data_IF_644778029943
#
_entry.id   IF_644778029943
#
_cell.length_a   1.000
_cell.length_b   1.000
_cell.length_c   1.000
_cell.angle_alpha   90.00
_cell.angle_beta   90.00
_cell.angle_gamma   90.00
#
_symmetry.space_group_name_H-M   'P 1'
#
loop_
_entity.id
_entity.type
_entity.pdbx_description
1 polymer ?
#
# COMPACT_ATOMS: atom_id res chain seq x y z
N UNK A 1 23.60 -5.66 -40.86
CA UNK A 1 23.02 -6.50 -39.39
C UNK A 1 22.49 -5.65 -38.82
N UNK A 2 21.98 -5.27 -37.40
CA UNK A 2 21.46 -4.67 -36.19
C UNK A 2 22.21 -5.10 -35.32
N UNK A 3 23.16 -3.43 -34.90
CA UNK A 3 23.97 -3.37 -33.96
C UNK A 3 23.01 -3.29 -32.34
N UNK A 4 23.05 -4.45 -31.56
CA UNK A 4 22.27 -4.20 -30.17
C UNK A 4 23.00 -3.23 -29.42
N UNK A 5 24.11 -2.74 -29.24
CA UNK A 5 24.81 -1.88 -28.43
C UNK A 5 23.63 -0.11 -28.83
N UNK A 6 23.85 0.01 -29.91
CA UNK A 6 22.97 1.02 -30.44
C UNK A 6 21.89 1.53 -30.12
N UNK A 7 21.19 0.19 -30.36
CA UNK A 7 19.21 -0.24 -29.73
C UNK A 7 19.60 0.13 -28.25
N UNK A 8 20.72 -0.54 -27.67
CA UNK A 8 20.46 -0.38 -25.68
C UNK A 8 20.65 1.20 -25.61
N UNK A 9 21.41 1.71 -26.67
CA UNK A 9 22.09 3.22 -26.28
C UNK A 9 20.60 3.92 -26.05
N UNK A 10 20.19 3.64 -27.91
CA UNK A 10 18.85 4.61 -27.94
C UNK A 10 17.68 4.26 -27.02
N UNK A 11 17.35 3.24 -26.34
CA UNK A 11 16.69 2.90 -25.72
C UNK A 11 16.72 3.11 -24.16
N UNK A 12 17.72 3.77 -23.73
CA UNK A 12 17.72 3.87 -22.00
C UNK A 12 17.81 5.49 -21.84
N UNK A 13 17.31 6.03 -20.50
CA UNK A 13 16.96 7.42 -20.19
C UNK A 13 18.76 8.19 -19.85
N UNK A 14 18.55 9.28 -19.61
CA UNK A 14 19.89 9.89 -19.30
C UNK A 14 19.77 10.36 -17.71
N UNK A 15 19.31 11.16 -17.21
CA UNK A 15 19.10 11.18 -15.98
C UNK A 15 18.68 10.49 -14.77
N UNK A 16 19.01 10.72 -13.46
CA UNK A 16 18.22 9.46 -12.65
C UNK A 16 16.72 10.00 -12.42
N UNK A 17 16.06 8.74 -12.08
CA UNK A 17 14.92 8.69 -12.06
C UNK A 17 14.38 9.82 -10.58
N UNK A 18 13.13 10.29 -11.00
CA UNK A 18 12.63 11.39 -9.89
C UNK A 18 11.53 11.18 -9.65
N UNK A 19 10.51 11.31 -8.77
CA UNK A 19 9.64 11.39 -8.21
C UNK A 19 8.73 12.75 -8.87
N UNK A 20 7.81 12.85 -9.82
CA UNK A 20 6.97 13.64 -10.13
C UNK A 20 6.01 14.40 -9.88
N UNK A 21 4.97 13.32 -8.78
CA UNK A 21 3.89 13.58 -8.38
C UNK A 21 3.49 12.33 -7.49
N UNK A 22 2.46 12.77 -6.39
CA UNK A 22 2.91 12.14 -5.19
C UNK A 22 0.85 12.28 -4.75
N UNK A 23 0.20 11.08 -4.50
CA UNK A 23 -1.22 11.26 -4.38
C UNK A 23 -1.22 9.65 -2.90
N UNK A 24 -2.29 10.24 -2.43
CA UNK A 24 -2.84 9.37 -0.98
C UNK A 24 -4.25 9.34 -0.56
N UNK A 25 -4.48 8.32 -0.36
CA UNK A 25 -5.94 7.84 -0.13
C UNK A 25 -5.79 7.10 1.38
N UNK A 26 -6.89 7.15 2.01
CA UNK A 26 -7.53 6.59 3.23
C UNK A 26 -9.20 6.61 2.97
N UNK A 27 -9.24 4.96 3.35
CA UNK A 27 -11.10 5.03 3.13
C UNK A 27 -11.79 6.33 4.80
N UNK A 28 -13.32 6.57 4.59
CA UNK A 28 -13.55 7.51 5.08
C UNK A 28 -13.66 7.33 6.67
N UNK A 29 -13.82 6.14 7.28
CA UNK A 29 -14.00 5.76 8.73
C UNK A 29 -12.93 6.21 9.53
N UNK A 30 -13.20 7.15 10.50
CA UNK A 30 -11.57 7.72 11.10
C UNK A 30 -11.59 7.36 12.40
N UNK A 31 -10.86 6.32 13.08
CA UNK A 31 -11.21 6.00 13.70
C UNK A 31 -10.11 6.63 15.19
N UNK A 32 -10.17 7.34 16.26
CA UNK A 32 -9.71 7.98 17.44
C UNK A 32 -8.98 6.65 18.69
N UNK A 33 -7.45 7.08 18.67
CA UNK A 33 -6.80 6.01 19.33
C UNK A 33 -7.32 5.84 20.80
N UNK A 34 -7.45 7.08 21.40
CA UNK A 34 -7.81 7.02 22.82
C UNK A 34 -9.42 6.36 23.14
N UNK A 35 -10.23 6.38 22.24
CA UNK A 35 -11.31 5.13 22.53
C UNK A 35 -11.23 3.92 21.98
N UNK A 36 -10.47 3.80 20.86
CA UNK A 36 -10.15 2.24 20.41
C UNK A 36 -10.43 1.25 21.55
N UNK A 37 -9.47 1.14 22.59
CA UNK A 37 -9.69 0.29 23.62
C UNK A 37 -10.99 -0.21 23.36
N UNK A 38 -11.90 0.95 23.72
CA UNK A 38 -13.23 0.50 23.99
C UNK A 38 -14.06 -0.15 22.92
N UNK A 39 -13.72 0.85 21.55
CA UNK A 39 -14.37 -0.03 20.46
C UNK A 39 -13.84 -1.69 20.12
N UNK A 40 -12.37 -1.63 20.42
CA UNK A 40 -12.01 -2.85 20.05
C UNK A 40 -12.49 -3.87 20.77
N UNK A 41 -11.98 -3.68 22.40
CA UNK A 41 -12.71 -4.81 22.78
C UNK A 41 -14.21 -4.77 23.18
N UNK A 42 -15.12 -4.05 22.68
CA UNK A 42 -16.69 -4.20 22.58
C UNK A 42 -16.80 -5.24 21.26
N UNK A 43 -16.33 -4.87 19.94
CA UNK A 43 -16.89 -5.31 18.94
C UNK A 43 -15.66 -6.70 18.30
N UNK A 44 -14.97 -7.19 19.51
CA UNK A 44 -14.39 -8.47 19.81
C UNK A 44 -14.58 -9.19 21.31
N UNK A 45 -16.02 -8.94 21.07
CA UNK A 45 -16.56 -9.59 22.62
C UNK A 45 -15.66 -10.36 23.97
N UNK A 46 -14.53 -8.89 23.82
CA UNK A 46 -13.88 -8.91 24.69
C UNK A 46 -13.77 -8.14 26.30
N UNK A 47 -14.55 -7.68 26.72
CA UNK A 47 -14.94 -6.61 27.95
C UNK A 47 -14.69 -7.38 29.25
N UNK A 48 -14.92 -8.75 29.02
CA UNK A 48 -14.53 -9.45 30.50
C UNK A 48 -13.28 -9.64 30.88
N UNK A 49 -12.10 -9.17 29.48
CA UNK A 49 -10.68 -9.34 29.89
C UNK A 49 -10.11 -8.00 30.39
N UNK A 50 -10.51 -7.70 31.45
CA UNK A 50 -10.20 -6.71 32.20
C UNK A 50 -8.86 -6.28 32.07
N UNK A 51 -7.94 -6.74 31.93
CA UNK A 51 -6.42 -7.19 32.29
C UNK A 51 -5.78 -6.63 31.33
N UNK A 52 -6.26 -7.34 30.42
CA UNK A 52 -5.72 -7.10 28.91
C UNK A 52 -5.98 -6.03 28.10
N UNK A 53 -7.42 -5.92 28.28
CA UNK A 53 -7.63 -4.15 27.81
C UNK A 53 -7.13 -3.36 28.48
N UNK A 54 -6.67 -2.94 29.91
CA UNK A 54 -5.43 -2.35 30.46
C UNK A 54 -3.73 -2.51 29.72
N UNK A 55 -3.88 -3.19 29.39
CA UNK A 55 -2.10 -3.79 28.77
C UNK A 55 -2.47 -2.85 27.31
N UNK A 56 -3.56 -3.41 26.70
CA UNK A 56 -3.86 -2.30 25.16
C UNK A 56 -4.36 -0.91 25.37
N UNK A 57 -4.72 -0.09 26.48
CA UNK A 57 -4.92 1.10 26.42
C UNK A 57 -3.57 1.65 26.73
N UNK A 58 -2.81 0.70 27.90
CA UNK A 58 -1.42 0.98 27.70
C UNK A 58 -0.90 1.43 26.04
N UNK A 59 -0.94 0.39 25.57
CA UNK A 59 -0.51 0.03 23.96
C UNK A 59 -0.51 0.94 23.19
N UNK A 60 -1.53 1.37 23.26
CA UNK A 60 -2.38 2.84 22.33
C UNK A 60 -1.90 4.14 22.97
N UNK A 61 -1.92 4.18 24.54
CA UNK A 61 -1.79 5.56 24.83
C UNK A 61 0.38 5.78 24.13
N UNK A 62 0.75 5.21 24.38
CA UNK A 62 1.99 4.88 24.17
C UNK A 62 2.59 4.58 22.51
N UNK A 63 1.33 4.51 21.65
CA UNK A 63 1.46 4.38 20.22
C UNK A 63 2.30 5.59 19.58
N UNK A 64 1.67 6.67 19.98
CA UNK A 64 1.73 7.90 19.51
C UNK A 64 1.30 8.33 18.26
N UNK A 65 0.03 7.57 18.03
CA UNK A 65 -1.10 7.65 17.23
C UNK A 65 -1.96 8.48 17.89
N UNK A 66 -2.37 9.26 17.29
CA UNK A 66 -3.72 10.56 17.40
C UNK A 66 -5.24 9.40 16.60
N UNK A 67 -5.08 9.16 15.37
CA UNK A 67 -5.81 8.49 14.72
C UNK A 67 -5.85 7.43 13.45
N UNK A 68 -6.64 6.38 13.01
CA UNK A 68 -6.23 5.68 12.00
C UNK A 68 -7.28 5.83 11.37
N UNK A 69 -7.23 5.45 10.21
CA UNK A 69 -7.93 5.26 9.20
C UNK A 69 -8.21 3.66 8.73
N UNK A 70 -9.89 3.31 9.00
CA UNK A 70 -10.03 1.91 8.91
C UNK A 70 -11.06 1.58 7.73
N UNK A 71 -11.15 0.49 7.06
CA UNK A 71 -12.09 0.11 5.86
C UNK A 71 -13.21 -0.84 6.23
N UNK A 72 -12.58 -1.68 7.68
CA UNK A 72 -13.82 -2.06 8.49
C UNK A 72 -14.49 -1.16 9.83
N UNK A 73 -15.79 -1.05 9.67
CA UNK A 73 -16.94 -0.24 10.29
C UNK A 73 -17.26 -1.50 11.46
N UNK A 74 -17.86 -0.71 12.44
CA UNK A 74 -19.05 -1.52 13.36
C UNK A 74 -19.66 -2.60 12.84
N UNK A 75 -20.54 -1.88 11.82
CA UNK A 75 -21.13 -2.51 10.50
C UNK A 75 -20.72 -4.24 10.08
N UNK A 76 -19.54 -3.60 9.24
CA UNK A 76 -18.68 -4.82 8.62
C UNK A 76 -18.16 -5.74 9.20
N UNK A 77 -17.60 -5.74 10.59
CA UNK A 77 -17.38 -6.63 11.77
C UNK A 77 -18.60 -7.27 12.49
N UNK A 78 -19.53 -6.51 12.46
CA UNK A 78 -20.75 -7.37 13.19
C UNK A 78 -21.45 -8.61 12.21
N UNK A 79 -21.07 -8.23 10.77
CA UNK A 79 -21.98 -9.27 10.20
C UNK A 79 -20.67 -10.33 9.83
N UNK A 80 -19.71 -10.06 10.21
CA UNK A 80 -18.34 -10.73 9.69
C UNK A 80 -17.82 -11.38 11.20
N UNK A 81 -18.71 -11.93 12.35
CA UNK A 81 -18.00 -12.41 13.67
C UNK A 81 -16.74 -13.55 13.40
N UNK A 82 -16.51 -14.16 12.60
CA UNK A 82 -15.37 -14.74 12.53
C UNK A 82 -13.87 -13.60 12.37
N UNK A 83 -13.86 -12.69 11.77
CA UNK A 83 -13.18 -11.72 11.86
C UNK A 83 -12.93 -11.08 13.72
N UNK A 84 -13.74 -11.09 14.40
CA UNK A 84 -13.86 -10.63 15.73
C UNK A 84 -13.19 -11.13 16.29
N UNK A 85 -13.19 -12.73 16.33
CA UNK A 85 -12.74 -13.65 16.77
C UNK A 85 -11.02 -14.12 16.80
N UNK A 86 -10.65 -14.40 17.63
CA UNK A 86 -8.94 -14.61 18.03
C UNK A 86 -8.35 -15.05 16.37
N UNK A 87 -8.69 -16.85 16.23
CA UNK A 87 -8.09 -17.54 15.53
C UNK A 87 -9.02 -18.18 14.43
N UNK A 88 -10.25 -17.74 14.73
CA UNK A 88 -11.49 -18.59 13.43
C UNK A 88 -11.28 -18.53 12.14
N UNK A 89 -11.81 -19.20 11.69
CA UNK A 89 -11.50 -19.77 10.08
C UNK A 89 -12.20 -18.45 9.62
N UNK A 90 -11.06 -17.72 9.01
CA UNK A 90 -12.07 -16.52 8.26
C UNK A 90 -11.54 -15.87 7.34
N UNK A 91 -10.24 -16.54 6.51
CA UNK A 91 -9.69 -16.13 5.57
C UNK A 91 -10.33 -15.71 4.15
N UNK A 92 -11.34 -16.52 4.02
CA UNK A 92 -12.33 -16.21 2.50
C UNK A 92 -12.97 -14.75 2.52
N UNK A 93 -13.80 -14.73 4.12
CA UNK A 93 -14.07 -13.36 4.11
C UNK A 93 -12.96 -12.04 4.02
N UNK A 94 -12.08 -12.35 4.25
CA UNK A 94 -10.96 -11.13 4.29
C UNK A 94 -10.17 -11.11 3.25
N UNK A 95 -10.66 -12.37 2.32
CA UNK A 95 -9.95 -11.90 0.72
C UNK A 95 -11.05 -11.51 -0.17
N UNK A 96 -12.59 -11.74 -0.23
CA UNK A 96 -13.44 -11.08 -0.50
C UNK A 96 -14.09 -9.33 -0.25
N UNK A 97 -13.45 -9.21 1.19
CA UNK A 97 -13.57 -8.01 1.28
C UNK A 97 -11.90 -6.68 0.59
N UNK A 98 -10.57 -7.94 1.02
CA UNK A 98 -9.56 -7.06 0.62
C UNK A 98 -9.46 -6.81 -0.94
N UNK A 99 -9.13 -7.71 -1.92
CA UNK A 99 -9.54 -8.05 -3.68
C UNK A 99 -10.21 -6.69 -4.03
N UNK A 100 -11.25 -6.69 -3.57
CA UNK A 100 -12.45 -5.26 -3.45
C UNK A 100 -10.98 -3.74 -3.59
N UNK A 101 -11.16 -3.37 -2.36
CA UNK A 101 -10.64 -2.60 -1.72
C UNK A 101 -9.22 -1.87 -1.77
N UNK A 102 -8.66 -3.11 -1.79
CA UNK A 102 -7.24 -2.62 -2.14
C UNK A 102 -6.63 -2.18 -3.55
N UNK A 103 -7.57 -2.83 -4.70
CA UNK A 103 -7.45 -1.62 -6.08
C UNK A 103 -8.02 -0.32 -5.94
N UNK A 104 -9.29 -0.54 -5.21
CA UNK A 104 -10.26 0.65 -4.53
C UNK A 104 -9.79 1.85 -4.41
N UNK A 105 -9.11 1.98 -3.10
CA UNK A 105 -8.24 2.95 -2.47
C UNK A 105 -6.93 2.97 -3.01
N UNK A 106 -6.42 2.08 -3.46
CA UNK A 106 -5.12 2.88 -5.00
C UNK A 106 -5.55 3.08 -5.72
N UNK A 107 -6.46 3.24 -6.70
CA UNK A 107 -7.27 3.82 -7.29
C UNK A 107 -7.30 5.08 -7.34
N UNK A 108 -7.83 5.57 -5.57
CA UNK A 108 -7.78 6.79 -5.69
C UNK A 108 -6.43 7.67 -5.04
N UNK A 109 -5.79 6.96 -4.76
CA UNK A 109 -4.23 7.54 -4.59
C UNK A 109 -3.69 7.64 -5.81
N UNK A 110 -3.86 6.62 -6.84
CA UNK A 110 -3.34 7.06 -8.35
C UNK A 110 -3.98 8.36 -8.92
N UNK A 111 -5.06 8.47 -8.56
CA UNK A 111 -5.99 9.36 -9.45
C UNK A 111 -5.29 10.84 -9.23
N UNK A 112 -5.08 11.01 -7.92
CA UNK A 112 -4.59 12.24 -7.02
C UNK A 112 -3.03 12.51 -7.78
N UNK A 113 -2.31 10.95 -8.02
CA UNK A 113 -0.97 11.59 -8.47
C UNK A 113 -1.15 11.76 -10.05
N UNK A 114 -1.76 11.19 -10.44
CA UNK A 114 -2.23 11.68 -12.25
C UNK A 114 -2.38 12.84 -12.29
N UNK A 115 -3.09 13.67 -11.43
CA UNK A 115 -3.67 14.80 -11.45
C UNK A 115 -3.12 16.04 -10.94
N UNK A 116 -2.07 15.47 -10.36
CA UNK A 116 -0.62 16.57 -9.95
C UNK A 116 0.30 16.71 -10.78
N UNK A 117 0.19 15.10 -11.55
CA UNK A 117 1.30 14.83 -12.39
C UNK A 117 0.97 16.09 -13.94
N UNK A 118 -0.32 15.77 -14.15
CA UNK A 118 -0.86 16.76 -14.81
C UNK A 118 -0.65 16.24 -16.60
N UNK A 119 -0.34 15.05 -17.16
CA UNK A 119 0.06 14.26 -17.92
C UNK A 119 -1.07 13.49 -18.69
N UNK A 120 -1.32 13.02 -19.40
CA UNK A 120 -2.32 12.08 -19.86
C UNK A 120 -2.13 10.70 -19.22
N UNK A 121 -2.53 10.08 -18.43
CA UNK A 121 -2.49 8.78 -17.78
C UNK A 121 -1.87 7.74 -19.14
N UNK A 122 -2.34 7.80 -20.31
CA UNK A 122 -1.66 7.05 -21.74
C UNK A 122 -0.07 6.98 -22.02
N UNK A 123 0.25 8.13 -21.19
CA UNK A 123 1.79 7.80 -21.12
C UNK A 123 2.22 7.22 -20.02
N UNK A 124 1.79 6.18 -19.24
CA UNK A 124 2.32 5.63 -18.42
C UNK A 124 2.67 4.23 -19.00
N UNK A 125 3.48 3.98 -18.61
CA UNK A 125 4.07 3.03 -19.68
C UNK A 125 4.24 1.35 -18.12
N UNK A 126 4.80 1.77 -17.25
CA UNK A 126 4.64 1.17 -16.23
C UNK A 126 3.69 0.67 -14.99
N UNK A 127 3.02 -0.15 -14.44
CA UNK A 127 2.59 -0.49 -12.98
C UNK A 127 3.09 -1.00 -12.03
N UNK A 128 3.92 -0.26 -10.96
CA UNK A 128 4.50 -1.55 -9.78
C UNK A 128 3.15 -1.19 -9.05
N UNK A 129 2.37 -2.16 -8.28
CA UNK A 129 1.71 -2.36 -7.31
C UNK A 129 1.79 -3.26 -6.16
N UNK A 130 2.25 -2.65 -4.90
CA UNK A 130 2.65 -3.24 -3.76
C UNK A 130 1.31 -3.66 -2.71
N UNK A 131 1.22 -4.59 -2.25
CA UNK A 131 0.18 -4.86 -1.09
C UNK A 131 0.51 -6.38 -0.08
N UNK A 132 0.39 -6.08 0.87
CA UNK A 132 0.12 -7.11 2.06
C UNK A 132 -0.88 -7.82 2.56
N UNK A 133 -2.33 -6.97 2.27
CA UNK A 133 -3.36 -7.28 1.90
C UNK A 133 -4.23 -8.38 0.86
N UNK A 134 -3.71 -9.33 1.15
CA UNK A 134 -4.44 -10.45 0.45
C UNK A 134 -4.05 -10.64 -0.86
N UNK A 135 -4.45 -11.87 -1.42
CA UNK A 135 -4.00 -12.18 -2.94
C UNK A 135 -4.44 -12.22 -4.03
N UNK A 136 -4.55 -12.46 -4.93
CA UNK A 136 -5.41 -12.82 -5.82
C UNK A 136 -5.13 -13.08 -7.57
N UNK A 137 -5.58 -13.94 -8.41
CA UNK A 137 -5.50 -13.96 -10.03
C UNK A 137 -6.33 -14.22 -11.00
N UNK A 138 -6.48 -12.56 -11.60
CA UNK A 138 -5.45 -11.43 -11.87
C UNK A 138 -5.38 -10.81 -10.64
N UNK A 139 -4.40 -10.43 -10.58
CA UNK A 139 -3.75 -9.37 -9.34
C UNK A 139 -4.25 -7.88 -9.44
N UNK A 140 -3.94 -7.29 -8.18
CA UNK A 140 -4.76 -6.00 -7.61
C UNK A 140 -4.10 -4.75 -8.84
N UNK A 141 -2.88 -5.10 -9.03
CA UNK A 141 -2.19 -4.47 -10.57
C UNK A 141 -3.02 -4.80 -12.03
N UNK A 142 -3.86 -5.77 -12.19
CA UNK A 142 -4.47 -5.95 -12.93
C UNK A 142 -5.59 -4.96 -13.14
N UNK A 143 -6.40 -4.89 -11.64
CA UNK A 143 -7.89 -4.80 -11.29
C UNK A 143 -7.70 -3.48 -11.49
N UNK A 144 -6.36 -2.63 -10.93
CA UNK A 144 -5.92 -1.22 -11.00
C UNK A 144 -5.91 -0.58 -12.79
N UNK A 145 -5.55 -1.70 -13.28
CA UNK A 145 -4.95 -1.11 -14.81
C UNK A 145 -6.55 -1.21 -15.27
N UNK A 146 -7.33 -1.87 -15.46
CA UNK A 146 -9.15 -1.66 -15.18
C UNK A 146 -9.30 -0.41 -15.13
N UNK A 147 -9.30 0.09 -13.75
CA UNK A 147 -9.93 0.18 -13.31
C UNK A 147 -9.51 1.98 -13.08
N UNK A 148 -8.49 2.43 -13.47
CA UNK A 148 -7.71 3.72 -14.40
C UNK A 148 -7.90 3.59 -15.82
N UNK A 149 -8.37 2.85 -16.11
CA UNK A 149 -8.29 2.49 -17.79
C UNK A 149 -6.81 3.12 -18.59
N UNK A 150 -5.89 2.33 -18.01
CA UNK A 150 -4.00 2.43 -18.37
C UNK A 150 -4.70 1.59 -19.65
N UNK A 151 -2.88 1.76 -20.75
CA UNK A 151 -3.13 1.25 -21.79
C UNK A 151 -2.84 -0.23 -21.36
N UNK A 152 -3.44 -1.47 -22.43
CA UNK A 152 -3.31 -2.88 -22.32
C UNK A 152 -1.89 -3.37 -22.25
N UNK A 153 -1.00 -2.69 -22.82
CA UNK A 153 0.31 -3.59 -22.87
C UNK A 153 1.57 -2.34 -21.50
N UNK A 154 0.71 -1.38 -20.47
CA UNK A 154 1.25 -1.41 -19.46
C UNK A 154 2.48 -2.35 -19.07
N UNK A 155 3.38 -2.33 -18.90
CA UNK A 155 4.35 -2.98 -18.06
C UNK A 155 4.04 -3.31 -16.19
N UNK A 156 3.55 -4.50 -16.04
CA UNK A 156 2.83 -4.47 -14.66
C UNK A 156 4.00 -5.43 -13.49
N UNK A 157 4.16 -4.70 -12.47
CA UNK A 157 4.77 -5.70 -11.03
C UNK A 157 4.33 -6.03 -10.02
N UNK A 158 3.49 -6.60 -10.08
CA UNK A 158 2.72 -6.87 -8.94
C UNK A 158 3.61 -7.40 -7.81
N UNK A 159 3.16 -6.43 -6.39
CA UNK A 159 4.40 -7.36 -5.47
C UNK A 159 3.67 -7.57 -4.22
N UNK A 160 3.09 -9.00 -4.00
CA UNK A 160 2.16 -9.35 -2.82
C UNK A 160 2.84 -10.05 -1.67
N UNK A 161 2.56 -9.46 -0.31
CA UNK A 161 3.49 -10.18 0.90
C UNK A 161 4.43 -9.53 0.78
N UNK A 162 4.69 -8.25 0.30
CA UNK A 162 6.32 -7.50 0.97
C UNK A 162 6.55 -7.15 2.31
N UNK A 163 5.27 -6.62 3.19
CA UNK A 163 5.25 -5.82 4.36
C UNK A 163 5.74 -4.94 4.67
N UNK A 164 6.16 -4.09 5.81
CA UNK A 164 6.24 -2.67 5.84
C UNK A 164 7.27 -2.06 5.16
N UNK A 165 8.70 -3.14 4.46
CA UNK A 165 9.82 -2.14 4.16
C UNK A 165 9.00 -1.60 2.57
N UNK A 166 7.80 -2.46 2.07
CA UNK A 166 7.71 -2.61 0.81
C UNK A 166 7.91 -0.88 -0.27
N UNK A 167 7.48 -0.16 0.80
CA UNK A 167 7.67 1.58 -0.12
C UNK A 167 9.56 1.67 -0.62
N UNK A 168 10.49 0.84 0.18
CA UNK A 168 12.08 1.10 -0.28
C UNK A 168 11.97 0.62 -1.30
N UNK A 169 11.47 -1.06 -1.19
CA UNK A 169 11.07 -2.40 -2.36
C UNK A 169 10.67 -1.23 -3.92
N UNK A 170 9.19 -0.86 -3.59
CA UNK A 170 8.73 -0.46 -4.77
C UNK A 170 9.80 1.22 -5.20
N UNK A 171 10.03 1.98 -4.89
CA UNK A 171 10.89 3.13 -5.38
C UNK A 171 12.13 2.44 -5.94
N UNK A 172 13.48 1.19 -4.93
CA UNK A 172 14.06 0.82 -6.01
C UNK A 172 13.76 -0.07 -6.87
N UNK A 173 13.08 -0.51 -7.11
CA UNK A 173 12.25 -1.05 -8.48
C UNK A 173 11.89 -0.04 -9.69
N UNK A 174 11.24 1.06 -9.54
CA UNK A 174 10.79 2.16 -10.12
C UNK A 174 11.99 3.09 -10.36
N UNK A 175 13.28 2.94 -10.00
CA UNK A 175 14.41 3.55 -10.54
C UNK A 175 14.79 2.65 -11.35
N UNK A 176 15.18 1.93 -11.12
CA UNK A 176 16.08 1.15 -12.71
C UNK A 176 14.88 0.98 -13.59
N UNK A 177 13.29 1.05 -13.26
CA UNK A 177 12.33 0.91 -14.73
C UNK A 177 12.24 2.41 -15.43
N UNK A 178 12.68 3.26 -14.55
CA UNK A 178 12.60 4.76 -15.16
C UNK A 178 13.89 4.47 -15.90
N UNK A 179 14.82 4.96 -15.07
CA UNK A 179 16.36 5.46 -15.67
C UNK A 179 16.44 4.36 -16.82
N UNK A 180 16.44 2.92 -17.02
CA UNK A 180 16.88 1.83 -17.95
C UNK A 180 15.83 1.97 -19.37
N UNK A 181 14.64 2.60 -19.34
CA UNK A 181 13.55 3.06 -20.08
C UNK A 181 13.49 4.52 -20.91
N UNK A 182 14.21 4.89 -21.81
CA UNK A 182 13.96 6.23 -22.35
C UNK A 182 12.19 6.75 -22.53
N UNK A 183 11.83 7.77 -21.87
CA UNK A 183 10.71 8.34 -21.62
C UNK A 183 9.35 7.14 -20.63
N UNK A 184 10.15 6.80 -19.94
CA UNK A 184 8.92 5.58 -19.37
C UNK A 184 8.96 6.65 -18.18
N UNK A 185 7.55 6.22 -17.87
CA UNK A 185 6.89 6.84 -16.73
C UNK A 185 6.49 5.33 -16.09
N UNK A 186 6.59 5.20 -14.74
CA UNK A 186 6.20 4.86 -13.84
C UNK A 186 5.26 5.32 -12.86
N UNK A 187 3.91 4.54 -13.05
CA UNK A 187 2.92 4.23 -11.40
C UNK A 187 3.37 3.28 -10.96
N UNK A 188 3.48 3.58 -9.64
CA UNK A 188 3.82 3.44 -8.37
C UNK A 188 2.74 3.08 -7.45
N UNK A 189 2.20 2.25 -7.03
CA UNK A 189 1.04 2.12 -5.96
C UNK A 189 1.49 1.33 -4.59
N UNK A 190 1.34 1.53 -3.56
CA UNK A 190 1.30 0.69 -2.37
C UNK A 190 -0.21 1.06 -1.86
N UNK A 191 -1.17 -0.08 -1.27
CA UNK A 191 -2.41 -0.19 -0.72
C UNK A 191 -2.16 -0.70 0.36
N UNK A 192 -2.91 -0.36 1.28
CA UNK A 192 -2.92 -1.45 2.73
C UNK A 192 -4.18 -0.93 3.25
N UNK A 193 -4.76 -2.49 3.80
CA UNK A 193 -5.95 -2.65 3.95
C UNK A 193 -5.97 -3.62 5.52
N UNK A 194 -5.97 -3.43 6.47
CA UNK A 194 -6.67 -4.10 8.20
C UNK A 194 -6.93 -5.35 7.88
N UNK A 195 -8.21 -5.35 6.99
CA UNK A 195 -9.06 -7.10 7.26
C UNK A 195 -8.61 -7.77 7.09
N UNK A 196 -7.27 -8.41 6.70
CA UNK A 196 -6.62 -9.53 6.39
C UNK A 196 -5.78 -9.51 7.87
N UNK A 197 -5.74 -8.73 8.73
CA UNK A 197 -4.85 -8.56 10.26
C UNK A 197 -5.94 -8.79 11.20
N UNK A 198 -6.82 -7.95 11.40
CA UNK A 198 -7.78 -7.52 12.13
C UNK A 198 -8.12 -9.09 13.10
N UNK A 199 -8.11 -9.15 14.43
CA UNK A 199 -8.54 -10.15 15.08
C UNK A 199 -9.06 -10.09 16.14
N UNK A 200 -9.30 -10.72 16.99
CA UNK A 200 -9.97 -10.66 18.40
C UNK A 200 -8.32 -10.83 19.46
N UNK A 201 -8.78 -9.64 21.03
CA UNK A 201 -7.51 -10.16 21.98
C UNK A 201 -7.20 -11.49 22.02
N UNK A 202 -6.20 -11.92 22.68
CA UNK A 202 -5.24 -13.06 23.13
C UNK A 202 -4.04 -12.48 24.09
N UNK A 203 -4.40 -13.01 25.33
CA UNK A 203 -3.60 -12.82 26.46
C UNK A 203 -2.31 -13.75 26.13
N UNK A 204 -1.98 -14.56 25.63
CA UNK A 204 -0.86 -15.49 25.13
C UNK A 204 -0.02 -14.70 23.94
N UNK A 205 -0.93 -13.86 23.30
CA UNK A 205 0.13 -13.14 22.10
C UNK A 205 -0.07 -11.89 21.96
N UNK A 206 0.73 -11.01 22.83
CA UNK A 206 0.96 -9.96 22.99
C UNK A 206 1.49 -9.33 22.01
N UNK A 207 2.05 -9.67 21.03
CA UNK A 207 2.41 -9.38 19.42
C UNK A 207 1.77 -8.72 18.35
N UNK A 208 0.59 -9.71 18.79
CA UNK A 208 -0.43 -9.17 17.86
C UNK A 208 -1.42 -8.33 18.17
N UNK A 209 -1.20 -8.16 19.23
CA UNK A 209 -2.14 -7.50 20.00
C UNK A 209 -1.49 -5.80 19.79
N UNK A 210 0.18 -5.53 19.57
CA UNK A 210 0.60 -4.36 19.56
C UNK A 210 0.18 -4.32 18.16
N UNK A 211 0.20 -5.15 17.31
CA UNK A 211 -0.35 -5.09 15.51
C UNK A 211 -1.58 -4.20 15.79
N UNK A 212 -2.44 -4.59 16.29
CA UNK A 212 -4.09 -4.35 16.45
C UNK A 212 -3.88 -2.95 16.62
N UNK A 213 -3.08 -2.29 18.02
CA UNK A 213 -3.10 -0.72 18.07
C UNK A 213 -1.87 -0.09 17.01
N UNK A 214 -1.38 -0.37 16.34
CA UNK A 214 -0.24 0.23 15.23
C UNK A 214 -0.88 0.34 13.88
N UNK A 215 -1.56 -0.55 13.29
CA UNK A 215 -1.83 -0.56 12.08
C UNK A 215 -2.77 -0.08 11.62
N UNK A 216 -2.76 0.84 10.60
CA UNK A 216 -4.37 1.43 9.94
C UNK A 216 -4.27 1.42 8.26
N UNK A 217 -5.39 1.79 7.41
CA UNK A 217 -5.15 1.74 6.28
C UNK A 217 -4.85 3.20 5.69
N UNK A 218 -4.14 2.83 4.03
CA UNK A 218 -4.01 3.87 3.48
C UNK A 218 -3.49 2.98 2.11
N UNK A 219 -3.47 4.01 0.77
CA UNK A 219 -2.60 4.10 0.07
C UNK A 219 -2.29 5.25 -0.37
N UNK A 220 -1.26 5.23 -1.27
CA UNK A 220 0.01 6.42 -1.81
C UNK A 220 0.53 5.95 -3.17
N UNK A 221 0.58 6.52 -3.67
CA UNK A 221 0.56 6.65 -5.51
C UNK A 221 1.60 7.27 -6.02
N UNK A 222 2.65 7.12 -6.72
CA UNK A 222 3.91 7.89 -7.37
C UNK A 222 4.32 8.01 -8.77
N UNK A 223 4.23 9.13 -9.52
CA UNK A 223 4.59 9.16 -10.64
C UNK A 223 6.51 9.13 -11.28
N UNK A 224 7.09 7.98 -11.38
CA UNK A 224 8.17 8.13 -11.68
C UNK A 224 8.82 8.01 -12.78
N UNK A 225 9.64 9.14 -13.11
CA UNK A 225 10.35 9.39 -14.35
C UNK A 225 11.58 9.66 -14.62
N UNK A 226 12.68 9.43 -15.06
CA UNK A 226 14.19 9.90 -15.59
C UNK A 226 13.63 11.33 -16.69
N UNK A 227 14.76 12.06 -16.84
CA UNK A 227 14.05 13.04 -18.34
C UNK A 227 13.10 13.65 -18.03
N UNK A 228 12.47 14.63 -16.56
CA UNK A 228 11.87 15.37 -16.60
C UNK A 228 11.21 16.38 -17.77
N UNK A 229 10.20 16.39 -18.23
CA UNK A 229 9.82 17.29 -19.30
C UNK A 229 9.96 18.89 -18.86
N UNK A 230 10.95 19.37 -19.08
CA UNK A 230 11.06 20.97 -19.01
C UNK A 230 9.97 22.04 -18.68
N UNK A 231 9.80 22.72 -18.01
CA UNK A 231 8.45 23.64 -17.67
C UNK A 231 6.67 22.41 -17.70
N UNK A 232 6.69 21.47 -17.93
CA UNK A 232 5.68 20.46 -17.91
C UNK A 232 5.63 19.62 -16.79
N UNK A 233 6.87 18.82 -16.34
CA UNK A 233 6.90 18.04 -15.26
C UNK A 233 7.71 18.86 -14.20
N UNK A 234 7.78 18.59 -13.15
CA UNK A 234 7.83 19.44 -11.77
C UNK A 234 8.46 18.37 -11.06
N UNK A 235 9.83 18.32 -10.94
CA UNK A 235 10.83 17.34 -10.03
C UNK A 235 10.30 17.78 -8.24
N UNK A 236 10.28 16.63 -7.73
CA UNK A 236 10.05 16.79 -6.41
C UNK A 236 11.32 16.36 -5.70
N UNK A 237 11.23 14.75 -5.82
CA UNK A 237 12.80 14.73 -5.43
C UNK A 237 13.45 13.59 -6.54
N UNK A 238 15.13 13.53 -6.82
CA UNK A 238 15.89 12.06 -7.33
C UNK A 238 16.14 11.37 -6.79
N UNK A 239 16.21 10.19 -7.01
CA UNK A 239 16.40 8.71 -6.65
C UNK A 239 17.98 8.90 -6.89
N UNK A 240 19.23 8.54 -6.39
CA UNK A 240 20.72 8.74 -6.64
C UNK A 240 21.17 7.23 -6.32
N UNK A 241 21.00 6.81 -4.85
CA UNK A 241 21.34 4.91 -4.87
C UNK A 241 20.10 4.29 -4.15
N UNK A 242 19.95 3.19 -4.08
CA UNK A 242 19.11 2.07 -3.30
C UNK A 242 20.00 0.95 -2.34
N UNK A 243 19.47 0.50 -1.40
CA UNK A 243 20.22 -0.96 -0.80
C UNK A 243 18.99 -1.85 -0.32
N UNK A 244 19.08 -3.02 -0.12
CA UNK A 244 18.66 -3.62 0.91
C UNK A 244 19.34 -4.61 1.71
N UNK A 245 19.24 -4.91 3.02
CA UNK A 245 20.17 -5.52 3.89
C UNK A 245 19.10 -6.52 4.83
N UNK A 246 19.80 -7.16 5.48
CA UNK A 246 19.48 -8.08 6.60
C UNK A 246 19.91 -8.10 7.55
N UNK A 247 19.29 -7.56 8.05
CA UNK A 247 20.18 -7.31 9.60
C UNK A 247 20.53 -8.90 10.32
N UNK A 248 22.13 -8.73 10.90
CA UNK A 248 22.73 -9.93 11.54
C UNK A 248 21.90 -10.33 12.76
N UNK A 249 22.05 -11.50 12.74
CA UNK A 249 21.37 -11.99 14.11
C UNK A 249 19.57 -11.87 14.15
N UNK A 250 19.02 -11.61 13.17
CA UNK A 250 17.64 -11.65 12.95
C UNK A 250 16.57 -12.54 12.75
#
# INVERSE_FOLDING_TARGET
>A
MVSVSEIRQAQRAEGPATILAIGTANPPNKVDQTTYPDFYFKITNSEHKAELKEKFQRMCDKSMIKSRYMYLTEEILKENPSLCEYMAPSLDARQDMVVVEVPRLGKEAAVKAIKEWGQPKSKITHLIFCTTSGVDMPGADYQLTKLLGLRPYVKRYMMYQQGCFAGGTVLRLAKDLAENNKGARVLVVCSEVTAVTFRGPSDTHLDSLVGQALFGDGAAALIVGSDPLPEIEKPIFEMVWTAQTIAPDS
#
